data_IF_528153268828
#
_entry.id   IF_528153268828
#
_cell.length_a   1.000
_cell.length_b   1.000
_cell.length_c   1.000
_cell.angle_alpha   90.00
_cell.angle_beta   90.00
_cell.angle_gamma   90.00
#
_symmetry.space_group_name_H-M   'P 1'
#
loop_
_entity.id
_entity.type
_entity.pdbx_description
1 polymer ?
#
# COMPACT_ATOMS: atom_id res chain seq x y z
N UNK A 1 -33.43 -0.93 -9.13
CA UNK A 1 -32.07 0.00 -9.51
C UNK A 1 -31.30 -0.19 -8.07
N UNK A 2 -29.80 -0.55 -8.65
CA UNK A 2 -28.78 -1.01 -7.88
C UNK A 2 -28.59 0.44 -7.54
N UNK A 3 -29.01 1.43 -6.24
CA UNK A 3 -28.18 2.44 -5.64
C UNK A 3 -27.35 1.60 -4.67
N UNK A 4 -26.59 0.83 -4.67
CA UNK A 4 -25.47 0.76 -3.80
C UNK A 4 -24.34 1.59 -4.09
N UNK A 5 -23.55 1.76 -3.00
CA UNK A 5 -22.43 2.15 -3.16
C UNK A 5 -21.32 1.55 -3.56
N UNK A 6 -21.54 0.23 -3.65
CA UNK A 6 -20.45 -0.91 -4.61
C UNK A 6 -20.79 -0.65 -5.83
N UNK A 7 -21.80 -0.24 -6.54
CA UNK A 7 -22.18 0.06 -8.30
C UNK A 7 -21.21 0.80 -8.95
N UNK A 8 -20.74 2.16 -7.80
CA UNK A 8 -19.97 3.26 -8.47
C UNK A 8 -18.74 2.74 -8.40
N UNK A 9 -18.35 1.93 -7.84
CA UNK A 9 -16.98 1.47 -7.53
C UNK A 9 -16.45 0.81 -8.84
N UNK A 10 -17.30 -0.04 -9.36
CA UNK A 10 -17.07 -0.93 -10.44
C UNK A 10 -18.04 -0.14 -11.78
N UNK A 11 -18.71 0.47 -11.87
CA UNK A 11 -19.83 0.77 -13.17
C UNK A 11 -19.50 2.08 -12.88
N UNK A 12 -18.72 2.77 -14.00
CA UNK A 12 -18.37 3.80 -14.44
C UNK A 12 -19.88 4.65 -14.88
N UNK A 13 -20.92 5.56 -14.92
CA UNK A 13 -21.40 6.59 -15.55
C UNK A 13 -21.10 7.99 -16.19
N UNK A 14 -21.65 8.12 -16.67
CA UNK A 14 -21.53 9.62 -17.60
C UNK A 14 -21.55 10.45 -16.57
N UNK A 15 -20.41 11.37 -16.74
CA UNK A 15 -20.10 12.54 -15.63
C UNK A 15 -19.56 14.08 -16.55
N UNK A 16 -20.43 15.05 -16.56
CA UNK A 16 -19.42 15.79 -17.56
C UNK A 16 -19.56 15.25 -18.63
N UNK A 17 -17.92 15.61 -19.92
CA UNK A 17 -17.68 15.31 -20.60
C UNK A 17 -17.42 13.80 -20.34
N UNK A 18 -17.57 13.10 -19.01
CA UNK A 18 -16.38 12.01 -19.01
C UNK A 18 -16.90 11.14 -18.34
N UNK A 19 -16.84 10.11 -17.47
CA UNK A 19 -17.35 8.82 -16.45
C UNK A 19 -16.85 9.43 -15.26
N UNK A 20 -17.61 8.90 -14.51
CA UNK A 20 -17.10 8.53 -12.59
C UNK A 20 -15.94 8.64 -12.17
N UNK A 21 -15.10 8.30 -11.29
CA UNK A 21 -14.07 7.77 -10.58
C UNK A 21 -14.58 5.93 -10.01
N UNK A 22 -14.14 5.41 -10.91
CA UNK A 22 -13.87 3.94 -10.45
C UNK A 22 -12.68 3.73 -9.50
N UNK A 23 -13.02 2.19 -8.99
CA UNK A 23 -11.30 1.74 -8.36
C UNK A 23 -10.39 2.10 -9.31
N UNK A 24 -10.12 1.43 -10.35
CA UNK A 24 -8.90 1.79 -11.46
C UNK A 24 -8.56 3.30 -11.76
N UNK A 25 -9.48 4.11 -11.81
CA UNK A 25 -9.26 5.46 -11.66
C UNK A 25 -9.00 5.95 -10.28
N UNK A 26 -9.52 5.80 -9.82
CA UNK A 26 -9.07 6.31 -8.16
C UNK A 26 -7.55 5.71 -8.02
N UNK A 27 -7.44 4.51 -8.19
CA UNK A 27 -5.83 3.84 -7.87
C UNK A 27 -4.74 4.53 -8.75
N UNK A 28 -5.47 4.82 -10.42
CA UNK A 28 -4.17 5.69 -10.82
C UNK A 28 -4.15 6.88 -10.56
N UNK A 29 -4.66 7.75 -9.84
CA UNK A 29 -4.98 8.96 -9.65
C UNK A 29 -3.50 8.76 -8.16
N UNK A 30 -4.29 8.10 -7.45
CA UNK A 30 -3.10 7.59 -6.06
C UNK A 30 -1.69 7.78 -6.33
N UNK A 31 -1.93 6.62 -7.66
CA UNK A 31 -0.21 5.85 -7.87
C UNK A 31 0.51 6.81 -8.75
N UNK A 32 -0.68 8.11 -9.47
CA UNK A 32 0.72 9.20 -9.81
C UNK A 32 0.94 9.88 -8.77
N UNK A 33 -0.17 10.45 -7.97
CA UNK A 33 0.29 11.61 -7.04
C UNK A 33 1.48 10.32 -6.00
N UNK A 34 1.68 8.98 -5.41
CA UNK A 34 2.55 8.71 -4.90
C UNK A 34 3.91 8.63 -5.46
N UNK A 35 3.46 8.44 -7.09
CA UNK A 35 5.18 8.55 -7.68
C UNK A 35 5.50 10.38 -7.54
N UNK A 36 4.45 11.35 -7.59
CA UNK A 36 5.03 12.30 -7.96
C UNK A 36 5.72 13.02 -6.55
N UNK A 37 5.57 12.06 -5.11
CA UNK A 37 6.07 12.53 -4.14
C UNK A 37 7.07 11.75 -3.86
N UNK A 38 6.95 10.95 -3.95
CA UNK A 38 8.12 9.68 -3.33
C UNK A 38 8.83 8.95 -4.70
N UNK A 39 9.09 9.27 -5.61
CA UNK A 39 9.83 8.88 -6.76
C UNK A 39 8.97 7.44 -7.95
N UNK A 40 9.46 6.80 -8.64
CA UNK A 40 8.69 6.06 -10.05
C UNK A 40 8.24 4.55 -9.42
N UNK A 41 7.63 4.34 -9.66
CA UNK A 41 6.91 2.79 -9.14
C UNK A 41 8.12 1.96 -9.97
N UNK A 42 8.46 0.62 -9.40
CA UNK A 42 9.21 -0.51 -10.41
C UNK A 42 8.05 -0.91 -11.43
N UNK A 43 8.54 -0.90 -12.35
CA UNK A 43 7.73 -1.43 -13.90
C UNK A 43 7.75 -3.05 -13.97
N UNK A 44 8.64 -3.34 -13.09
CA UNK A 44 8.77 -4.80 -13.24
C UNK A 44 7.99 -5.64 -12.77
N UNK A 45 7.14 -5.24 -11.55
CA UNK A 45 5.95 -5.57 -11.75
C UNK A 45 4.48 -4.85 -12.57
N UNK A 46 3.76 -6.24 -12.84
CA UNK A 46 2.41 -6.50 -13.66
C UNK A 46 1.66 -6.06 -12.31
N UNK A 47 0.39 -4.66 -12.48
CA UNK A 47 -0.28 -4.48 -11.52
C UNK A 47 -1.60 -5.33 -12.29
N UNK A 48 -2.49 -6.12 -11.43
CA UNK A 48 -3.40 -6.97 -12.41
C UNK A 48 -4.46 -5.99 -12.05
N UNK A 49 -4.80 -5.45 -10.93
CA UNK A 49 -6.38 -4.58 -10.61
C UNK A 49 -6.21 -4.42 -8.86
N UNK A 50 -7.51 -3.93 -9.16
CA UNK A 50 -7.78 -4.05 -7.56
C UNK A 50 -9.21 -4.90 -7.01
N UNK A 51 -9.60 -5.73 -6.25
CA UNK A 51 -10.31 -6.60 -5.41
C UNK A 51 -10.69 -6.00 -3.99
N UNK A 52 -11.72 -6.75 -3.53
CA UNK A 52 -11.94 -6.94 -2.49
C UNK A 52 -11.49 -8.41 -1.99
N UNK A 53 -10.59 -8.21 -0.70
CA UNK A 53 -10.14 -9.68 -0.32
C UNK A 53 -10.97 -10.03 0.88
N UNK A 54 -10.58 -11.68 1.04
CA UNK A 54 -11.68 -12.10 2.80
C UNK A 54 -11.03 -11.29 3.88
N UNK A 55 -9.54 -10.46 3.82
CA UNK A 55 -9.27 -9.88 5.13
C UNK A 55 -9.83 -8.87 5.72
N UNK A 56 -9.52 -8.51 6.86
CA UNK A 56 -10.23 -7.20 7.34
C UNK A 56 -9.18 -6.07 7.00
N UNK A 57 -8.31 -6.25 6.42
CA UNK A 57 -7.70 -4.74 6.28
C UNK A 57 -6.63 -4.83 4.85
N UNK A 58 -6.56 -4.24 4.55
CA UNK A 58 -5.96 -4.05 2.94
C UNK A 58 -4.61 -4.43 3.04
N UNK A 59 -4.33 -5.01 1.61
CA UNK A 59 -2.66 -5.36 1.38
C UNK A 59 -2.72 -5.61 -0.31
N UNK A 60 -1.46 -5.40 -0.52
CA UNK A 60 -1.16 -6.79 -1.34
C UNK A 60 -1.37 -8.48 -1.37
N UNK A 61 -1.19 -8.79 -3.07
CA UNK A 61 -1.36 -9.96 -2.90
C UNK A 61 -0.77 -10.53 -4.65
N UNK A 62 0.18 -11.38 -4.36
CA UNK A 62 0.92 -11.64 -5.48
C UNK A 62 0.33 -13.29 -5.66
N UNK A 63 -0.42 -13.26 -6.60
CA UNK A 63 -1.04 -14.32 -6.97
C UNK A 63 0.22 -15.60 -7.79
N UNK A 64 1.46 -14.97 -8.11
CA UNK A 64 2.26 -15.90 -8.49
C UNK A 64 2.63 -16.14 -9.89
N UNK A 65 1.39 -15.51 -10.85
CA UNK A 65 1.08 -15.83 -12.42
C UNK A 65 0.38 -14.61 -12.67
N UNK A 66 1.56 -13.86 -13.55
CA UNK A 66 2.86 -13.88 -13.88
C UNK A 66 3.27 -13.93 -12.39
N UNK A 67 4.84 -14.20 -12.19
CA UNK A 67 5.78 -14.40 -11.55
C UNK A 67 6.30 -13.09 -10.37
N UNK A 68 5.84 -12.27 -11.31
CA UNK A 68 5.98 -10.38 -10.98
C UNK A 68 4.65 -9.63 -11.03
N UNK A 69 3.55 -10.31 -10.91
CA UNK A 69 2.41 -9.75 -10.74
C UNK A 69 1.72 -9.40 -9.30
N UNK A 70 1.17 -8.02 -9.10
CA UNK A 70 0.66 -8.03 -7.48
C UNK A 70 -0.90 -7.59 -7.68
N UNK A 71 -1.90 -7.82 -6.96
CA UNK A 71 -3.17 -7.32 -6.80
C UNK A 71 -3.44 -6.14 -5.58
N UNK A 72 -4.31 -5.01 -5.59
CA UNK A 72 -4.44 -4.56 -4.50
C UNK A 72 -5.56 -5.07 -4.22
N UNK A 73 -5.76 -6.29 -2.40
CA UNK A 73 -6.71 -6.50 -1.79
C UNK A 73 -7.09 -5.26 -1.12
N UNK A 74 -8.70 -4.97 -1.18
CA UNK A 74 -9.08 -4.08 -0.02
C UNK A 74 -9.89 -4.74 0.91
N UNK A 75 -9.80 -4.45 1.79
CA UNK A 75 -10.87 -4.73 3.05
C UNK A 75 -11.92 -5.51 2.76
N UNK A 76 -12.92 -6.50 2.93
CA UNK A 76 -14.29 -6.96 2.86
C UNK A 76 -15.17 -5.80 3.63
N UNK A 77 -14.51 -5.07 5.04
CA UNK A 77 -15.54 -4.44 5.87
C UNK A 77 -15.13 -2.52 5.33
N UNK A 78 -14.68 -2.38 3.95
CA UNK A 78 -15.27 -0.99 3.73
C UNK A 78 -16.02 -0.42 3.67
N UNK A 79 -16.60 0.79 4.54
CA UNK A 79 -18.11 1.17 4.35
C UNK A 79 -18.32 2.40 3.67
N UNK A 80 -17.25 2.92 2.80
CA UNK A 80 -17.67 3.98 2.33
C UNK A 80 -16.80 4.58 1.24
N UNK A 81 -16.60 5.27 0.70
CA UNK A 81 -15.91 6.33 -0.46
C UNK A 81 -14.44 7.18 0.57
N UNK A 82 -14.57 6.86 2.01
CA UNK A 82 -13.50 7.85 2.71
C UNK A 82 -12.42 6.67 2.86
N UNK A 83 -13.16 5.22 3.67
CA UNK A 83 -12.12 4.09 3.90
C UNK A 83 -11.85 3.43 2.57
N UNK A 84 -12.28 3.82 1.03
CA UNK A 84 -12.24 3.05 0.22
C UNK A 84 -10.57 3.75 -0.31
N UNK A 85 -10.54 5.36 -0.50
CA UNK A 85 -9.94 6.26 -0.81
C UNK A 85 -8.70 5.74 0.21
N UNK A 86 -8.84 5.96 1.44
CA UNK A 86 -7.87 5.70 2.53
C UNK A 86 -7.07 4.18 2.62
N UNK A 87 -7.59 3.29 2.01
CA UNK A 87 -7.09 2.56 1.52
C UNK A 87 -6.47 2.13 0.26
N UNK A 88 -6.91 2.71 -0.87
CA UNK A 88 -6.21 2.35 -2.19
C UNK A 88 -4.93 3.62 -2.17
N UNK A 89 -5.36 4.88 -1.18
CA UNK A 89 -4.03 5.40 -1.16
C UNK A 89 -3.51 4.80 -0.60
N UNK A 90 -3.40 4.08 0.59
CA UNK A 90 -2.36 3.98 1.11
C UNK A 90 -1.29 2.50 0.88
N UNK A 91 -2.54 1.15 0.13
CA UNK A 91 -1.73 0.27 -0.98
C UNK A 91 -0.77 1.15 -2.43
N UNK A 92 -1.25 2.49 -2.89
CA UNK A 92 -0.68 2.79 -3.36
C UNK A 92 0.90 3.19 -3.37
N UNK A 93 1.34 3.54 -2.23
CA UNK A 93 2.44 3.56 -1.28
C UNK A 93 3.82 2.45 -1.73
N UNK A 94 2.59 1.59 -0.78
CA UNK A 94 3.29 -0.13 -1.56
C UNK A 94 3.72 -0.49 -2.71
N UNK A 95 2.86 0.08 -3.72
CA UNK A 95 2.68 -0.38 -4.83
C UNK A 95 3.84 0.36 -5.73
N UNK A 96 4.62 1.26 -4.96
CA UNK A 96 5.86 1.70 -6.03
C UNK A 96 6.98 1.02 -6.30
N UNK A 97 6.85 -0.03 -5.21
CA UNK A 97 7.97 -1.27 -4.74
C UNK A 97 7.18 -2.22 -4.39
N UNK A 98 6.74 -2.91 -4.48
CA UNK A 98 5.77 -3.94 -4.14
C UNK A 98 6.39 -5.13 -3.29
N UNK A 99 6.02 -5.13 -1.88
CA UNK A 99 7.48 -5.88 -0.88
C UNK A 99 6.89 -7.38 -1.36
N UNK A 100 7.88 -7.97 -2.18
CA UNK A 100 8.16 -9.28 -2.34
C UNK A 100 8.67 -10.61 -1.40
N UNK A 101 9.27 -10.21 -0.36
CA UNK A 101 10.04 -10.88 0.32
C UNK A 101 10.48 -10.13 1.81
N UNK A 102 10.51 -8.63 1.58
CA UNK A 102 10.37 -8.15 3.11
C UNK A 102 9.25 -7.98 4.02
N UNK A 103 9.20 -7.04 4.97
CA UNK A 103 8.28 -7.01 5.68
C UNK A 103 8.21 -5.35 5.42
N UNK A 104 7.18 -4.78 5.85
CA UNK A 104 7.11 -2.94 5.66
C UNK A 104 8.03 -2.63 7.07
N UNK A 105 8.96 -1.77 6.56
CA UNK A 105 8.81 -0.97 7.88
C UNK A 105 8.60 -0.13 8.71
N UNK A 106 8.54 0.26 9.51
CA UNK A 106 7.58 1.77 10.27
C UNK A 106 7.89 2.74 9.55
N UNK A 107 8.81 2.94 8.65
CA UNK A 107 8.96 4.31 8.37
C UNK A 107 7.89 3.96 6.52
N UNK A 108 7.79 2.91 6.43
CA UNK A 108 7.43 1.97 5.19
C UNK A 108 5.33 2.72 5.50
N UNK A 109 5.02 1.92 6.62
CA UNK A 109 4.32 1.92 6.78
C UNK A 109 3.27 3.02 7.60
N UNK A 110 4.72 4.03 7.85
CA UNK A 110 4.37 5.46 8.16
C UNK A 110 4.19 6.42 7.16
N UNK A 111 5.01 6.09 6.32
CA UNK A 111 4.52 6.90 4.84
C UNK A 111 3.29 6.58 4.41
N UNK A 112 3.10 5.52 4.08
CA UNK A 112 1.69 5.09 3.45
C UNK A 112 0.60 5.62 3.94
N UNK A 113 0.54 5.23 5.68
CA UNK A 113 -0.43 6.39 6.75
C UNK A 113 -0.76 7.55 6.21
N UNK A 114 0.43 8.28 6.10
CA UNK A 114 0.37 9.62 6.28
C UNK A 114 0.18 9.95 4.61
N UNK A 115 0.39 9.13 3.97
CA UNK A 115 -0.12 9.45 2.38
C UNK A 115 -2.00 9.87 2.26
N UNK A 116 -2.05 8.28 2.87
CA UNK A 116 -3.53 8.53 2.75
C UNK A 116 -4.59 9.33 3.72
N UNK A 117 -3.79 9.44 4.31
CA UNK A 117 -4.51 10.68 5.58
C UNK A 117 -4.41 12.07 4.36
N UNK A 118 -3.52 12.47 4.21
CA UNK A 118 -3.30 13.67 3.22
C UNK A 118 -4.64 13.36 2.26
N UNK A 119 -5.14 12.43 1.09
CA UNK A 119 -5.27 12.15 0.18
C UNK A 119 -7.08 12.24 0.98
N UNK A 120 -7.45 11.85 2.17
CA UNK A 120 -8.56 12.08 2.24
C UNK A 120 -8.70 13.17 2.72
N UNK A 121 -7.85 14.21 3.79
CA UNK A 121 -8.08 15.14 3.93
C UNK A 121 -8.58 16.26 2.94
N UNK A 122 -7.85 16.20 1.70
CA UNK A 122 -8.24 16.93 0.19
C UNK A 122 -9.32 16.41 -0.22
N UNK A 123 -9.22 15.58 -0.23
CA UNK A 123 -10.79 14.88 -1.16
C UNK A 123 -12.03 14.90 -0.61
N UNK A 124 -12.18 14.67 0.38
CA UNK A 124 -13.17 14.15 1.41
C UNK A 124 -13.27 15.46 2.97
N UNK A 125 -12.70 16.47 2.74
CA UNK A 125 -12.98 17.46 3.96
C UNK A 125 -12.58 16.66 5.29
N UNK A 126 -12.42 15.67 5.66
CA UNK A 126 -12.14 15.14 6.94
C UNK A 126 -11.25 14.46 7.42
N UNK A 127 -10.59 14.20 8.29
CA UNK A 127 -8.59 13.60 9.25
C UNK A 127 -9.53 12.36 9.82
N UNK A 128 -9.04 11.40 8.69
CA UNK A 128 -8.68 9.81 8.79
C UNK A 128 -8.41 9.56 9.94
N UNK A 129 -8.81 8.35 11.30
CA UNK A 129 -7.89 8.24 12.16
C UNK A 129 -7.07 6.93 11.37
N UNK A 130 -6.24 6.44 11.86
CA UNK A 130 -5.41 5.01 11.51
C UNK A 130 -6.48 3.90 12.54
N UNK A 131 -6.61 2.89 11.99
CA UNK A 131 -7.39 1.78 12.34
C UNK A 131 -6.92 1.06 13.81
N UNK A 132 -5.80 1.15 13.62
CA UNK A 132 -4.74 0.34 15.26
C UNK A 132 -4.00 1.30 15.83
N UNK A 133 -3.43 1.22 16.88
CA UNK A 133 -2.29 1.76 17.72
C UNK A 133 -0.94 1.72 17.11
N UNK A 134 -0.51 1.28 16.25
CA UNK A 134 0.79 0.72 15.69
C UNK A 134 0.73 1.48 14.53
N UNK A 135 -0.31 1.52 13.62
CA UNK A 135 -0.64 2.71 12.54
C UNK A 135 -0.08 4.49 12.78
N UNK A 136 -1.33 4.61 14.05
CA UNK A 136 -1.10 5.27 14.41
C UNK A 136 -0.03 6.38 15.11
N UNK A 137 0.85 5.13 15.65
CA UNK A 137 2.38 5.55 15.96
C UNK A 137 3.57 5.68 14.81
N UNK A 138 3.15 4.50 14.21
CA UNK A 138 3.83 4.81 12.92
C UNK A 138 3.55 6.17 11.67
N UNK A 139 2.87 6.40 11.83
CA UNK A 139 1.62 8.17 11.53
C UNK A 139 2.67 9.45 12.62
N UNK A 140 2.51 8.97 13.56
CA UNK A 140 3.45 10.30 14.60
C UNK A 140 4.60 9.90 14.05
N UNK A 141 5.33 9.09 14.18
CA UNK A 141 6.66 9.48 13.88
C UNK A 141 7.26 9.69 13.08
N UNK A 142 6.34 9.59 11.56
CA UNK A 142 6.87 10.17 10.14
C UNK A 142 6.40 11.71 10.12
N UNK A 143 4.87 11.80 10.24
CA UNK A 143 4.63 13.16 9.58
C UNK A 143 5.10 13.85 10.01
N UNK A 144 6.18 14.38 11.61
CA UNK A 144 6.99 15.37 11.69
C UNK A 144 7.70 15.37 10.61
N UNK A 145 8.02 14.72 9.77
CA UNK A 145 9.31 14.61 8.84
C UNK A 145 8.77 14.96 7.31
N UNK A 146 7.60 14.37 6.92
CA UNK A 146 7.19 14.89 5.66
C UNK A 146 6.38 15.78 5.41
N UNK A 147 5.85 16.37 6.74
CA UNK A 147 5.20 17.74 6.78
C UNK A 147 6.10 18.86 6.48
N UNK A 148 7.60 18.84 6.92
CA UNK A 148 8.67 19.71 6.80
C UNK A 148 9.64 19.38 5.01
N UNK A 149 9.57 17.87 4.97
CA UNK A 149 10.25 17.73 3.90
C UNK A 149 9.92 16.10 3.09
N UNK A 150 8.63 16.18 2.27
CA UNK A 150 8.01 14.64 1.65
C UNK A 150 9.08 14.09 0.82
N UNK A 151 9.76 15.25 0.09
CA UNK A 151 10.56 14.94 -0.84
C UNK A 151 12.49 14.36 -0.25
N UNK A 152 12.28 14.15 1.02
CA UNK A 152 12.93 12.94 1.59
C UNK A 152 13.00 11.63 1.52
N UNK A 153 11.92 11.24 1.16
CA UNK A 153 11.32 9.94 0.44
C UNK A 153 12.02 9.82 -0.59
N UNK A 154 12.08 10.22 -1.63
CA UNK A 154 11.87 10.28 -3.33
C UNK A 154 13.80 10.04 -2.68
N UNK A 155 14.27 11.05 -1.75
CA UNK A 155 15.77 10.58 -1.82
C UNK A 155 16.44 9.73 -1.12
N UNK A 156 15.74 9.32 -0.28
CA UNK A 156 15.49 7.60 0.21
C UNK A 156 15.54 6.60 -0.94
N UNK A 157 14.14 6.92 -1.07
CA UNK A 157 14.34 5.59 -2.28
C UNK A 157 15.57 5.39 -3.58
N UNK A 158 15.98 6.58 -3.85
CA UNK A 158 16.88 6.82 -4.99
C UNK A 158 18.41 5.99 -4.45
N UNK A 159 18.66 5.60 -3.03
CA UNK A 159 19.63 5.26 -2.49
C UNK A 159 19.25 3.55 -2.31
N UNK A 160 18.08 3.54 -2.02
CA UNK A 160 17.12 1.73 -2.02
C UNK A 160 15.56 2.10 -2.21
N UNK A 161 15.36 1.72 -3.31
CA UNK A 161 14.18 1.33 -4.31
C UNK A 161 12.93 0.88 -3.16
N UNK A 162 13.21 -0.01 -2.31
CA UNK A 162 12.47 0.00 -1.15
C UNK A 162 12.43 0.53 -0.22
N UNK A 163 11.54 0.99 0.45
CA UNK A 163 11.63 1.49 2.05
C UNK A 163 11.57 0.42 2.95
N UNK A 164 11.42 -0.48 2.81
CA UNK A 164 11.44 -1.62 3.77
C UNK A 164 13.07 -2.08 3.72
N UNK A 165 14.17 -1.59 2.77
CA UNK A 165 15.30 -1.63 2.86
C UNK A 165 15.85 -0.77 3.46
N UNK A 166 15.07 0.19 3.58
CA UNK A 166 16.11 1.80 4.38
C UNK A 166 16.58 1.11 5.71
N UNK A 167 17.64 2.13 5.97
CA UNK A 167 18.90 1.42 6.97
C UNK A 167 18.50 2.74 7.86
N UNK A 168 18.75 3.14 9.23
CA UNK A 168 19.59 4.03 9.87
C UNK A 168 20.01 4.80 9.46
N UNK A 169 21.52 4.70 8.66
CA UNK A 169 22.55 4.98 7.99
C UNK A 169 21.63 6.02 6.86
N UNK A 170 21.06 5.58 6.43
CA UNK A 170 20.20 6.27 5.26
C UNK A 170 19.17 7.00 5.71
N UNK A 171 18.67 6.80 6.64
CA UNK A 171 17.30 7.96 7.17
C UNK A 171 18.18 9.23 7.66
N UNK A 172 19.46 8.95 8.74
CA UNK A 172 20.33 9.90 8.89
C UNK A 172 21.56 10.34 7.98
N UNK A 173 21.00 10.58 6.70
CA UNK A 173 22.28 11.03 5.58
C UNK A 173 20.85 11.85 4.87
N UNK A 174 19.69 11.60 4.95
CA UNK A 174 18.55 12.31 4.25
C UNK A 174 18.41 13.72 5.54
N UNK A 175 17.67 13.12 6.67
CA UNK A 175 17.65 13.57 7.48
C UNK A 175 18.24 13.41 8.85
N UNK A 176 19.49 14.37 9.13
CA UNK A 176 20.07 13.97 10.11
C UNK A 176 19.67 14.58 11.29
N UNK A 177 19.17 15.47 11.57
CA UNK A 177 18.09 15.99 13.00
C UNK A 177 17.41 14.97 13.71
N UNK A 178 17.06 13.83 12.85
CA UNK A 178 16.23 12.96 13.49
C UNK A 178 16.95 12.17 14.82
N UNK A 179 17.96 11.82 14.81
CA UNK A 179 18.84 11.34 15.74
C UNK A 179 18.75 9.52 15.53
N UNK A 180 20.20 9.24 15.98
CA UNK A 180 20.24 7.56 15.68
C UNK A 180 19.32 7.00 16.75
N UNK A 181 18.34 7.20 17.51
CA UNK A 181 17.26 6.26 18.04
C UNK A 181 16.10 6.53 17.29
N UNK A 182 15.62 7.45 17.11
CA UNK A 182 14.54 7.56 16.19
C UNK A 182 14.63 6.81 14.50
N UNK A 183 16.15 7.22 14.10
CA UNK A 183 16.68 6.61 12.56
C UNK A 183 16.64 4.92 13.04
N UNK A 184 16.62 4.19 14.06
CA UNK A 184 16.85 2.72 14.36
C UNK A 184 15.39 2.46 14.20
N UNK A 185 14.51 3.12 15.02
CA UNK A 185 12.85 2.60 15.24
C UNK A 185 12.71 2.97 13.86
N UNK A 186 12.73 4.04 12.78
CA UNK A 186 11.85 4.12 11.54
C UNK A 186 12.40 3.15 10.62
N UNK A 187 13.40 2.44 10.55
CA UNK A 187 14.31 1.40 10.01
C UNK A 187 13.49 -0.01 10.55
N UNK A 188 13.41 -0.12 11.67
CA UNK A 188 12.95 -1.44 12.27
C UNK A 188 11.27 -2.10 11.50
N UNK A 189 11.58 -3.49 11.12
CA UNK A 189 10.24 -4.24 10.50
C UNK A 189 9.04 -3.36 11.34
N UNK A 190 7.47 -3.82 10.48
CA UNK A 190 6.68 -2.78 11.21
C UNK A 190 5.72 -4.14 12.00
N UNK A 191 5.71 -4.28 12.99
CA UNK A 191 4.79 -5.49 13.89
C UNK A 191 3.74 -4.88 14.28
N UNK A 192 2.33 -5.51 13.78
CA UNK A 192 1.16 -5.37 13.91
C UNK A 192 0.68 -6.61 14.87
N UNK A 193 -0.03 -5.78 16.50
CA UNK A 193 -0.15 -7.09 17.44
C UNK A 193 -1.17 -8.37 16.94
N UNK A 194 -1.82 -8.48 15.46
CA UNK A 194 -2.72 -9.22 15.40
C UNK A 194 -2.22 -9.98 14.19
N UNK A 195 -1.26 -10.66 14.16
CA UNK A 195 -1.39 -12.13 13.40
C UNK A 195 -1.16 -13.06 14.33
N UNK A 196 -2.04 -13.79 14.59
CA UNK A 196 -2.07 -15.09 15.01
C UNK A 196 -1.98 -16.10 13.25
N UNK A 197 -0.49 -16.54 14.03
CA UNK A 197 0.00 -17.43 13.03
C UNK A 197 0.52 -17.35 11.82
N UNK A 198 1.72 -17.26 11.59
CA UNK A 198 2.44 -17.70 10.32
C UNK A 198 1.86 -19.09 9.75
N UNK A 199 1.10 -18.59 8.78
CA UNK A 199 1.43 -19.60 7.26
C UNK A 199 2.26 -19.42 6.41
N UNK A 200 3.30 -20.32 6.06
CA UNK A 200 4.05 -20.22 5.42
C UNK A 200 3.43 -20.26 4.30
N UNK A 201 3.05 -19.75 3.33
CA UNK A 201 2.64 -20.16 1.53
C UNK A 201 2.40 -21.39 1.38
N UNK A 202 1.88 -22.01 1.48
CA UNK A 202 1.86 -23.30 1.26
C UNK A 202 2.01 -23.23 -0.73
N UNK A 203 3.23 -23.71 -1.11
CA UNK A 203 3.73 -23.73 -2.12
C UNK A 203 2.48 -24.99 -2.80
N UNK A 204 1.56 -24.33 -3.65
CA UNK A 204 0.71 -25.04 -4.86
C UNK A 204 1.93 -26.13 -5.68
N UNK A 205 2.44 -27.32 -5.15
CA UNK A 205 2.66 -28.25 -6.27
C UNK A 205 2.22 -29.26 -6.40
N UNK A 206 1.85 -29.21 -8.02
CA UNK A 206 1.80 -30.49 -8.55
C UNK A 206 0.59 -31.32 -8.74
N UNK A 207 -0.91 -30.50 -9.10
CA UNK A 207 -1.75 -31.26 -9.63
C UNK A 207 -1.17 -31.99 -11.64
N UNK A 208 -0.35 -32.64 -11.68
CA UNK A 208 0.13 -33.61 -12.64
C UNK A 208 -0.66 -34.55 -13.32
N UNK A 209 -1.55 -34.45 -14.02
CA UNK A 209 -2.43 -35.76 -14.16
C UNK A 209 -1.64 -36.84 -14.87
N UNK A 210 -1.33 -37.94 -14.22
CA UNK A 210 -1.13 -39.02 -14.67
C UNK A 210 -1.77 -40.05 -15.25
N UNK A 211 -1.67 -39.77 -16.51
CA UNK A 211 -2.51 -41.11 -17.32
C UNK A 211 -2.05 -42.17 -16.80
N UNK A 212 -2.68 -43.41 -16.17
CA UNK A 212 -1.92 -44.71 -16.67
C UNK A 212 -2.82 -45.62 -17.49
N UNK A 213 -2.18 -45.82 -18.61
CA UNK A 213 -2.60 -46.87 -19.64
C UNK A 213 -2.04 -48.35 -19.02
N UNK A 214 -3.15 -49.36 -19.63
CA UNK A 214 -2.32 -50.60 -19.33
C UNK A 214 -2.69 -51.39 -17.73
N UNK A 215 -3.74 -52.51 -17.80
CA UNK A 215 -4.74 -53.09 -18.66
C UNK A 215 -5.87 -53.73 -18.75
#
# INVERSE_FOLDING_TARGET
MLNSPLSSWFYAQPHGSGFTLTLPTRLARFLHAAQHHFGLRDPSFTLLGVEFGPHPFPRLWHPGVPERSVIVQLSHLTRGAVDLDYQLAHEAVHLLRPPFELRASVLEEGVATWFATQVVREDHACAPQPDTLEYARALELVAPLLDRDAAGIARLRARNASLSAVTAEDILAVWPEVGESLAHLLARPFECAARPGGMVDGSLTDGRASANSDE
#
